data_IF_072188413270
#
_entry.id   IF_072188413270
#
_cell.length_a   1.000
_cell.length_b   1.000
_cell.length_c   1.000
_cell.angle_alpha   90.00
_cell.angle_beta   90.00
_cell.angle_gamma   90.00
#
_symmetry.space_group_name_H-M   'P 1'
#
loop_
_entity.id
_entity.type
_entity.pdbx_description
1 polymer ?
#
# COMPACT_ATOMS: atom_id res chain seq x y z
N UNK A 1 24.58 -17.24 36.62
CA UNK A 1 24.31 -16.37 35.74
C UNK A 1 24.25 -14.78 36.31
N UNK A 2 25.09 -13.47 35.96
CA UNK A 2 26.03 -12.77 36.77
C UNK A 2 24.35 -11.18 37.16
N UNK A 3 24.75 -11.24 37.84
CA UNK A 3 23.75 -9.70 38.52
C UNK A 3 24.01 -8.82 37.60
N UNK A 4 25.41 -8.51 37.13
CA UNK A 4 26.28 -7.19 37.00
C UNK A 4 25.44 -7.46 35.14
N UNK A 5 25.02 -8.15 34.19
CA UNK A 5 24.73 -8.22 33.08
C UNK A 5 23.38 -7.60 33.19
N UNK A 6 22.49 -7.71 33.87
CA UNK A 6 20.72 -7.63 34.22
C UNK A 6 20.80 -6.45 34.51
N UNK A 7 21.77 -5.65 35.63
CA UNK A 7 22.17 -4.29 35.77
C UNK A 7 22.45 -3.36 34.55
N UNK A 8 23.01 -3.69 33.75
CA UNK A 8 23.80 -3.09 32.95
C UNK A 8 22.44 -2.91 31.58
N UNK A 9 21.89 -4.09 31.48
CA UNK A 9 20.44 -4.03 30.54
C UNK A 9 19.28 -3.00 31.26
N UNK A 10 19.38 -3.06 32.43
CA UNK A 10 18.28 -2.23 33.30
C UNK A 10 18.70 -0.55 32.96
N UNK A 11 19.85 -0.26 32.52
CA UNK A 11 19.86 1.00 32.53
C UNK A 11 19.81 2.13 31.35
N UNK A 12 20.19 0.82 30.29
CA UNK A 12 19.44 1.04 28.56
C UNK A 12 17.96 0.97 28.57
N UNK A 13 17.43 0.70 29.57
CA UNK A 13 15.88 0.34 28.50
C UNK A 13 15.06 1.23 29.99
N UNK A 14 15.00 2.64 29.92
CA UNK A 14 14.07 3.26 30.58
C UNK A 14 13.30 2.56 30.79
N UNK A 15 12.80 2.37 32.13
CA UNK A 15 11.45 1.91 32.59
C UNK A 15 10.46 2.56 31.71
N UNK A 16 9.07 2.30 31.66
CA UNK A 16 7.82 2.65 31.06
C UNK A 16 7.69 3.73 31.91
N UNK A 17 8.13 4.89 32.20
CA UNK A 17 7.34 6.20 32.05
C UNK A 17 6.52 6.64 30.90
N UNK A 18 4.74 7.27 31.01
CA UNK A 18 4.14 7.78 30.22
C UNK A 18 5.33 8.44 29.20
N UNK A 19 4.21 8.28 28.10
CA UNK A 19 4.74 8.62 26.75
C UNK A 19 5.81 10.15 27.02
N UNK A 20 6.99 9.39 25.99
CA UNK A 20 8.43 10.52 26.38
C UNK A 20 8.25 11.95 26.31
N UNK A 21 6.99 12.31 25.23
CA UNK A 21 6.18 13.53 25.32
C UNK A 21 6.23 14.37 26.43
N UNK A 22 5.61 13.56 27.77
CA UNK A 22 4.95 13.93 29.24
C UNK A 22 5.71 14.12 30.05
N UNK A 23 7.17 14.10 29.89
CA UNK A 23 8.16 13.49 31.19
C UNK A 23 8.63 15.06 30.92
N UNK A 24 8.93 15.85 30.01
CA UNK A 24 9.25 17.42 29.67
C UNK A 24 8.16 18.22 29.53
N UNK A 25 6.93 18.44 29.46
CA UNK A 25 5.67 19.37 29.61
C UNK A 25 5.75 19.68 30.98
N UNK A 26 5.71 21.19 31.16
CA UNK A 26 4.92 21.61 32.27
C UNK A 26 3.67 21.13 32.71
N UNK A 27 3.24 21.15 34.30
CA UNK A 27 2.25 19.68 34.27
C UNK A 27 0.97 20.85 33.45
N UNK A 28 1.05 22.45 33.66
CA UNK A 28 0.20 23.39 33.13
C UNK A 28 -0.11 22.57 31.57
N UNK A 29 1.26 22.92 31.00
CA UNK A 29 0.69 22.64 29.20
C UNK A 29 0.25 20.93 29.30
N UNK A 30 0.41 20.09 30.25
CA UNK A 30 -0.64 19.25 30.36
C UNK A 30 -1.72 18.98 30.82
N UNK A 31 -2.31 19.99 31.60
CA UNK A 31 -3.78 19.75 32.04
C UNK A 31 -4.39 20.86 30.90
N UNK A 32 -3.77 22.04 30.47
CA UNK A 32 -4.76 22.32 29.06
C UNK A 32 -4.49 21.60 28.07
N UNK A 33 -3.75 20.69 27.39
CA UNK A 33 -4.05 19.78 26.53
C UNK A 33 -5.40 19.36 26.89
N UNK A 34 -5.10 19.00 28.18
CA UNK A 34 -6.29 17.62 28.56
C UNK A 34 -8.35 18.54 28.39
N UNK A 35 -7.78 19.86 29.22
CA UNK A 35 -9.30 20.62 28.94
C UNK A 35 -9.56 20.73 27.38
N UNK A 36 -8.45 21.23 26.52
CA UNK A 36 -8.53 21.69 24.93
C UNK A 36 -9.37 20.39 24.05
N UNK A 37 -8.33 19.26 24.62
CA UNK A 37 -8.96 17.72 23.67
C UNK A 37 -10.28 17.45 24.24
N UNK A 38 -10.95 17.77 25.44
CA UNK A 38 -12.53 17.89 25.81
C UNK A 38 -13.10 18.09 25.22
N UNK A 39 -12.98 19.42 25.01
CA UNK A 39 -13.84 20.27 23.99
C UNK A 39 -13.29 20.22 22.72
N UNK A 40 -12.51 19.48 21.88
CA UNK A 40 -12.22 19.16 20.96
C UNK A 40 -13.11 17.33 20.30
N UNK A 41 -13.11 16.92 21.47
CA UNK A 41 -13.97 15.54 21.22
C UNK A 41 -15.01 15.61 21.88
N UNK A 42 -15.89 16.95 22.16
CA UNK A 42 -17.25 16.80 23.04
C UNK A 42 -17.51 15.96 20.99
N UNK A 43 -19.28 15.35 21.27
CA UNK A 43 -19.74 14.19 20.07
C UNK A 43 -20.36 15.23 19.37
N UNK A 44 -19.56 15.85 18.53
CA UNK A 44 -19.95 16.28 17.19
C UNK A 44 -20.50 14.80 16.29
N UNK A 45 -21.40 15.75 15.99
CA UNK A 45 -22.48 14.88 14.91
C UNK A 45 -21.42 13.95 13.79
N UNK A 46 -21.89 12.74 13.81
CA UNK A 46 -20.62 11.45 12.78
C UNK A 46 -20.04 12.51 12.10
N UNK A 47 -18.79 12.71 11.57
CA UNK A 47 -18.27 13.29 10.46
C UNK A 47 -18.92 12.55 9.34
N UNK A 48 -18.63 13.94 8.32
CA UNK A 48 -19.35 13.32 6.88
C UNK A 48 -18.64 12.33 6.54
N UNK A 49 -18.64 11.01 5.86
CA UNK A 49 -18.18 10.35 5.61
C UNK A 49 -17.56 10.69 4.10
N UNK A 50 -15.71 10.83 4.37
CA UNK A 50 -15.22 11.28 2.87
C UNK A 50 -15.54 10.88 1.82
N UNK A 51 -16.62 11.91 0.91
CA UNK A 51 -16.98 11.37 -0.06
C UNK A 51 -15.39 11.21 -0.90
N UNK A 52 -15.07 10.22 -1.44
CA UNK A 52 -13.69 9.43 -2.31
C UNK A 52 -14.37 10.43 -3.61
N UNK A 53 -13.42 11.19 -3.70
CA UNK A 53 -13.15 12.40 -5.11
C UNK A 53 -12.16 11.56 -5.93
N UNK A 54 -12.23 11.50 -7.43
CA UNK A 54 -11.13 11.32 -8.10
C UNK A 54 -11.49 9.81 -8.76
N UNK A 55 -10.87 9.31 -9.76
CA UNK A 55 -11.00 8.36 -10.14
C UNK A 55 -10.36 7.29 -9.32
N UNK A 56 -9.05 7.52 -8.93
CA UNK A 56 -8.63 6.67 -7.59
C UNK A 56 -9.80 6.19 -6.20
N UNK A 57 -9.75 7.48 -5.68
CA UNK A 57 -10.92 7.45 -4.58
C UNK A 57 -11.98 6.42 -4.80
N UNK A 58 -13.05 6.82 -6.10
CA UNK A 58 -14.26 5.88 -6.10
C UNK A 58 -13.88 4.77 -5.84
N UNK A 59 -12.52 3.59 -6.82
CA UNK A 59 -11.93 3.01 -6.74
C UNK A 59 -11.56 2.45 -5.59
N UNK A 60 -10.95 3.43 -4.52
CA UNK A 60 -10.51 3.07 -3.00
C UNK A 60 -11.83 2.91 -2.31
N UNK A 61 -13.13 3.52 -2.17
CA UNK A 61 -14.22 3.44 -1.71
C UNK A 61 -14.95 2.53 -1.69
N UNK A 62 -15.37 1.89 -3.32
CA UNK A 62 -15.40 0.73 -3.61
C UNK A 62 -15.12 -0.58 -3.61
N UNK A 63 -13.56 -0.63 -3.17
CA UNK A 63 -13.03 -1.78 -2.81
C UNK A 63 -12.50 -2.21 -1.65
N UNK A 64 -11.93 -1.12 -0.51
CA UNK A 64 -11.41 -0.86 0.73
C UNK A 64 -12.20 -0.28 1.73
N UNK A 65 -13.28 0.49 1.15
CA UNK A 65 -14.66 1.22 1.92
C UNK A 65 -15.16 0.13 3.16
N UNK A 66 -16.52 0.46 3.28
CA UNK A 66 -17.08 -0.11 4.48
C UNK A 66 -17.06 -1.77 4.07
N UNK A 67 -17.22 -2.35 2.89
CA UNK A 67 -17.24 -3.65 2.52
C UNK A 67 -16.05 -3.98 1.34
N UNK A 68 -15.02 -4.30 2.58
CA UNK A 68 -13.79 -4.76 1.53
C UNK A 68 -14.03 -6.06 0.95
N UNK A 69 -13.71 -5.90 -0.78
CA UNK A 69 -13.75 -7.18 -1.45
C UNK A 69 -12.46 -7.35 -2.31
N UNK A 70 -12.43 -8.92 -2.58
CA UNK A 70 -11.33 -9.62 -2.91
C UNK A 70 -11.02 -9.03 -4.23
N UNK A 71 -11.67 -8.53 -4.87
CA UNK A 71 -11.84 -7.93 -6.31
C UNK A 71 -10.46 -7.23 -7.25
N UNK A 72 -9.85 -6.32 -6.11
CA UNK A 72 -8.41 -5.67 -5.81
C UNK A 72 -7.60 -6.56 -6.57
N UNK A 73 -7.57 -7.76 -5.95
CA UNK A 73 -6.22 -8.87 -5.82
C UNK A 73 -6.82 -9.62 -7.34
N UNK A 74 -7.91 -10.00 -7.72
CA UNK A 74 -8.12 -10.43 -9.07
C UNK A 74 -8.12 -9.33 -9.83
N UNK A 75 -8.04 -8.32 -9.77
CA UNK A 75 -7.45 -7.46 -11.05
C UNK A 75 -6.39 -6.89 -11.02
N UNK A 76 -5.64 -7.31 -10.37
CA UNK A 76 -3.77 -7.36 -9.96
C UNK A 76 -3.44 -8.35 -10.72
N UNK A 77 -4.06 -9.58 -10.47
CA UNK A 77 -3.45 -10.82 -11.43
C UNK A 77 -4.28 -10.72 -13.13
N UNK A 78 -5.18 -10.29 -13.02
CA UNK A 78 -5.40 -10.53 -14.23
C UNK A 78 -4.29 -9.42 -14.77
N UNK A 79 -4.29 -8.14 -14.60
CA UNK A 79 -3.26 -7.26 -14.88
C UNK A 79 -1.65 -8.03 -15.09
N UNK A 80 -1.37 -8.55 -14.07
CA UNK A 80 -0.22 -9.21 -14.47
C UNK A 80 0.28 -10.25 -15.53
N UNK A 81 -1.40 -11.01 -15.69
CA UNK A 81 -1.48 -11.88 -16.60
C UNK A 81 -1.69 -11.01 -17.94
N UNK A 82 -2.08 -10.22 -18.56
CA UNK A 82 -2.36 -9.47 -19.46
C UNK A 82 -0.70 -8.90 -19.74
N UNK A 83 -0.32 -8.22 -19.12
CA UNK A 83 1.18 -7.45 -19.58
C UNK A 83 2.21 -9.00 -19.51
N UNK A 84 2.44 -9.72 -18.70
CA UNK A 84 3.04 -10.99 -19.42
C UNK A 84 3.02 -11.38 -20.79
N UNK A 85 1.27 -11.55 -21.11
CA UNK A 85 1.18 -11.73 -22.58
C UNK A 85 1.47 -10.99 -23.22
N UNK A 86 1.70 -9.92 -23.07
CA UNK A 86 1.96 -9.03 -23.74
C UNK A 86 3.24 -8.71 -23.84
N UNK A 87 4.45 -9.23 -23.19
CA UNK A 87 5.99 -9.56 -23.14
C UNK A 87 6.11 -10.53 -23.77
N UNK A 88 5.65 -11.66 -23.77
CA UNK A 88 5.56 -13.01 -24.36
C UNK A 88 5.25 -12.88 -26.18
N UNK A 89 4.06 -12.42 -26.35
CA UNK A 89 4.00 -11.99 -27.80
C UNK A 89 4.76 -10.98 -28.31
N UNK A 90 5.42 -9.73 -28.28
CA UNK A 90 6.55 -8.58 -27.88
C UNK A 90 7.69 -9.46 -28.51
N UNK A 91 7.86 -10.64 -27.59
CA UNK A 91 9.90 -11.10 -27.64
C UNK A 91 9.69 -12.20 -28.28
N UNK A 92 8.35 -13.82 -28.33
CA UNK A 92 8.67 -14.92 -28.92
C UNK A 92 7.66 -14.67 -30.08
N UNK A 93 6.54 -14.10 -29.74
CA UNK A 93 5.39 -14.82 -30.65
C UNK A 93 5.30 -14.11 -32.37
N UNK A 94 5.86 -12.43 -31.76
CA UNK A 94 5.57 -11.76 -32.89
C UNK A 94 7.14 -12.20 -33.77
N UNK A 95 8.51 -12.62 -33.87
CA UNK A 95 9.86 -12.75 -33.94
C UNK A 95 9.27 -13.92 -35.21
N UNK A 96 8.34 -14.96 -34.49
CA UNK A 96 8.02 -16.21 -34.90
C UNK A 96 6.96 -16.28 -36.14
N UNK A 97 6.07 -15.29 -36.42
CA UNK A 97 5.17 -14.92 -37.38
C UNK A 97 6.08 -14.62 -38.65
N UNK A 98 6.70 -13.62 -37.87
CA UNK A 98 7.87 -12.71 -39.08
C UNK A 98 8.39 -13.54 -39.93
N UNK A 99 9.40 -14.70 -39.23
CA UNK A 99 10.25 -15.72 -39.72
C UNK A 99 9.55 -16.20 -40.74
N UNK A 100 8.20 -16.85 -40.32
CA UNK A 100 7.53 -17.52 -41.40
C UNK A 100 6.75 -17.28 -42.98
N UNK A 101 6.23 -15.77 -42.44
CA UNK A 101 6.29 -15.30 -43.92
C UNK A 101 7.42 -14.62 -44.57
N UNK A 102 8.29 -13.94 -43.99
CA UNK A 102 9.05 -14.08 -44.77
C UNK A 102 10.00 -15.12 -45.62
N UNK A 103 9.58 -16.62 -45.28
CA UNK A 103 10.15 -17.65 -45.53
C UNK A 103 9.04 -18.34 -46.52
N UNK A 104 8.05 -18.20 -46.13
CA UNK A 104 6.40 -18.62 -47.46
C UNK A 104 7.06 -17.30 -48.65
N UNK A 105 7.26 -16.00 -48.21
CA UNK A 105 7.35 -14.82 -49.87
C UNK A 105 8.56 -15.24 -50.77
N UNK A 106 9.98 -15.91 -49.59
CA UNK A 106 11.08 -16.49 -50.33
C UNK A 106 10.55 -17.53 -51.21
N UNK A 107 9.95 -18.93 -50.62
CA UNK A 107 9.37 -20.06 -51.31
C UNK A 107 8.85 -19.51 -52.33
N UNK A 108 7.96 -19.04 -52.57
CA UNK A 108 6.80 -18.51 -53.26
C UNK A 108 6.96 -17.93 -54.59
N UNK A 109 8.53 -16.85 -54.32
CA UNK A 109 9.01 -16.43 -55.62
C UNK A 109 9.99 -17.09 -56.31
N UNK A 110 9.84 -18.29 -55.77
CA UNK A 110 11.63 -19.21 -56.92
C UNK A 110 9.93 -20.53 -57.43
N UNK A 111 9.40 -20.34 -57.41
CA UNK A 111 8.46 -21.59 -58.38
C UNK A 111 8.20 -20.79 -59.68
N UNK A 112 8.34 -19.82 -59.88
CA UNK A 112 8.16 -18.90 -61.80
C UNK A 112 9.31 -18.88 -62.53
#
# INVERSE_FOLDING_TARGET
MSFVTRRALSTLIPPKVASPKALGGAPDAVAMKRVVSFYEKLPRGPAPEIKASGFWGKYQAKHFGKNPTAKPIVHAIVGLLIVGYAQNYYFHLRKFSRSTQLGLSIFGQSRN
#
